data_IF_701231611763
#
_entry.id   IF_701231611763
#
_cell.length_a   1.000
_cell.length_b   1.000
_cell.length_c   1.000
_cell.angle_alpha   90.00
_cell.angle_beta   90.00
_cell.angle_gamma   90.00
#
_symmetry.space_group_name_H-M   'P 1'
#
loop_
_entity.id
_entity.type
_entity.pdbx_description
1 polymer ?
#
# COMPACT_ATOMS: atom_id res chain seq x y z
N UNK A 1 -13.13 10.70 -42.03
CA UNK A 1 -12.01 10.24 -41.09
C UNK A 1 -11.51 8.73 -41.26
N UNK A 2 -10.33 8.35 -41.33
CA UNK A 2 -10.34 6.99 -41.19
C UNK A 2 -9.98 5.86 -40.05
N UNK A 3 -11.58 4.78 -40.12
CA UNK A 3 -11.59 4.50 -38.51
C UNK A 3 -10.46 4.33 -37.79
N UNK A 4 -9.22 3.94 -38.44
CA UNK A 4 -7.60 3.96 -37.48
C UNK A 4 -8.05 5.50 -36.83
N UNK A 5 -8.04 6.43 -37.27
CA UNK A 5 -7.98 8.08 -36.72
C UNK A 5 -8.53 8.25 -35.17
N UNK A 6 -10.42 7.73 -35.53
CA UNK A 6 -11.34 7.56 -34.86
C UNK A 6 -10.52 6.50 -33.38
N UNK A 7 -10.20 5.70 -33.90
CA UNK A 7 -9.66 4.63 -32.56
C UNK A 7 -8.36 4.71 -31.39
N UNK A 8 -7.83 5.33 -32.28
CA UNK A 8 -6.72 6.29 -31.79
C UNK A 8 -7.21 7.14 -30.61
N UNK A 9 -7.95 8.30 -31.27
CA UNK A 9 -8.88 9.45 -30.04
C UNK A 9 -9.51 8.71 -29.31
N UNK A 10 -10.05 7.71 -29.53
CA UNK A 10 -10.77 6.63 -28.18
C UNK A 10 -9.97 6.77 -27.20
N UNK A 11 -8.93 5.88 -27.45
CA UNK A 11 -7.41 5.44 -26.35
C UNK A 11 -7.10 6.78 -25.83
N UNK A 12 -6.44 7.36 -26.49
CA UNK A 12 -6.62 8.64 -26.27
C UNK A 12 -7.21 9.05 -24.67
N UNK A 13 -8.17 9.41 -25.35
CA UNK A 13 -9.26 9.75 -24.66
C UNK A 13 -9.60 8.78 -23.09
N UNK A 14 -10.25 7.34 -23.14
CA UNK A 14 -9.43 6.48 -22.43
C UNK A 14 -8.40 6.86 -21.52
N UNK A 15 -6.89 6.45 -21.74
CA UNK A 15 -6.02 7.09 -21.42
C UNK A 15 -5.85 8.39 -20.77
N UNK A 16 -6.23 9.90 -20.94
CA UNK A 16 -6.96 11.17 -20.48
C UNK A 16 -7.81 10.66 -19.08
N UNK A 17 -9.14 10.11 -19.07
CA UNK A 17 -9.87 10.29 -18.21
C UNK A 17 -9.04 9.21 -17.35
N UNK A 18 -8.65 7.73 -17.28
CA UNK A 18 -7.76 6.87 -16.18
C UNK A 18 -6.57 7.30 -15.39
N UNK A 19 -5.79 8.63 -16.80
CA UNK A 19 -5.03 9.39 -16.08
C UNK A 19 -5.83 10.81 -14.59
N UNK A 20 -6.99 11.32 -15.17
CA UNK A 20 -7.75 12.25 -14.14
C UNK A 20 -8.30 11.28 -12.98
N UNK A 21 -8.82 9.51 -13.32
CA UNK A 21 -9.10 9.43 -12.49
C UNK A 21 -8.13 8.59 -11.55
N UNK A 22 -6.77 8.55 -11.81
CA UNK A 22 -5.99 7.93 -10.76
C UNK A 22 -5.30 9.42 -10.24
N UNK A 23 -5.62 10.44 -10.66
CA UNK A 23 -5.29 12.40 -9.49
C UNK A 23 -6.03 12.36 -8.64
N UNK A 24 -7.77 12.10 -9.07
CA UNK A 24 -8.42 12.46 -7.84
C UNK A 24 -9.54 11.23 -7.64
N UNK A 25 -8.67 10.19 -7.41
CA UNK A 25 -9.46 8.70 -6.80
C UNK A 25 -8.40 8.62 -5.85
N UNK A 26 -9.07 8.33 -4.44
CA UNK A 26 -8.60 7.63 -3.28
C UNK A 26 -7.69 6.58 -3.50
N UNK A 27 -6.46 6.49 -3.72
CA UNK A 27 -6.04 5.40 -3.77
C UNK A 27 -5.10 5.18 -2.45
N UNK A 28 -5.39 3.57 -1.79
CA UNK A 28 -4.84 2.67 -0.67
C UNK A 28 -3.72 1.91 -1.15
N UNK A 29 -2.41 2.42 -0.52
CA UNK A 29 -1.39 1.59 -0.86
C UNK A 29 -1.60 1.03 0.53
N UNK A 30 -0.93 -0.66 0.22
CA UNK A 30 -0.83 -2.09 1.12
C UNK A 30 0.64 -2.54 1.31
N UNK A 31 0.53 -2.30 2.09
CA UNK A 31 1.82 -3.36 2.51
C UNK A 31 1.61 -4.86 2.98
N UNK A 32 1.43 -6.09 1.83
CA UNK A 32 0.95 -7.12 2.86
C UNK A 32 1.94 -8.00 3.00
N UNK A 33 2.50 -8.58 4.11
CA UNK A 33 3.26 -9.75 4.58
C UNK A 33 2.65 -10.54 4.28
N UNK A 34 3.22 -11.47 3.31
CA UNK A 34 2.45 -12.70 2.80
C UNK A 34 3.28 -14.01 3.29
N UNK A 35 4.16 -13.73 3.89
CA UNK A 35 5.45 -14.63 4.19
C UNK A 35 5.49 -15.37 5.45
N UNK A 36 4.87 -14.41 6.88
CA UNK A 36 4.94 -14.87 8.17
C UNK A 36 3.56 -15.45 8.26
N UNK A 37 3.11 -16.33 8.11
CA UNK A 37 1.88 -16.86 8.78
C UNK A 37 0.62 -16.51 8.01
N UNK A 38 -0.37 -15.70 9.08
CA UNK A 38 -1.61 -15.05 8.71
C UNK A 38 -1.48 -13.86 7.88
N UNK A 39 -1.98 -13.79 6.56
CA UNK A 39 -1.80 -12.60 5.50
C UNK A 39 -1.87 -11.66 6.06
N UNK A 40 -1.57 -10.29 6.49
CA UNK A 40 -1.51 -9.46 7.35
C UNK A 40 -1.28 -8.20 6.28
N UNK A 41 -1.82 -7.01 6.98
CA UNK A 41 -1.84 -5.50 6.41
C UNK A 41 -0.46 -5.00 7.47
N UNK A 42 0.72 -5.08 7.19
CA UNK A 42 1.74 -4.46 7.82
C UNK A 42 2.14 -3.23 7.77
N UNK A 43 1.35 -2.12 6.53
CA UNK A 43 1.38 -1.12 6.46
C UNK A 43 0.45 -0.70 5.38
N UNK A 44 -0.16 0.91 6.13
CA UNK A 44 -0.61 1.12 4.57
C UNK A 44 -0.73 2.73 4.23
N UNK A 45 -0.68 3.01 3.18
CA UNK A 45 -0.51 4.76 2.73
C UNK A 45 -2.07 4.78 2.00
N UNK A 46 -2.52 6.33 2.42
CA UNK A 46 -3.03 7.17 0.91
C UNK A 46 -2.45 7.75 0.70
N UNK A 47 -2.47 7.75 -0.80
CA UNK A 47 -1.49 8.50 -1.56
C UNK A 47 -2.36 9.98 -2.28
N UNK A 48 -1.72 11.40 -2.33
CA UNK A 48 -2.38 12.34 -3.00
C UNK A 48 -0.93 12.47 -3.51
N UNK A 49 -1.29 13.22 -5.01
CA UNK A 49 -0.52 13.99 -5.80
C UNK A 49 0.56 15.26 -5.59
N UNK A 50 -0.71 16.01 -4.73
CA UNK A 50 -0.47 17.11 -3.46
C UNK A 50 0.38 17.06 -2.24
N UNK A 51 0.34 16.05 -1.60
CA UNK A 51 0.65 16.12 -0.21
C UNK A 51 1.77 14.75 -0.01
N UNK A 52 1.46 13.67 -1.37
CA UNK A 52 2.51 12.53 -1.10
C UNK A 52 1.52 11.16 -0.25
N UNK A 53 2.69 10.64 0.71
CA UNK A 53 2.31 9.65 1.37
C UNK A 53 1.67 10.41 2.70
N UNK A 54 0.37 9.67 2.68
CA UNK A 54 -0.10 9.53 4.20
C UNK A 54 -0.31 8.94 5.18
N UNK A 55 0.83 8.03 5.81
CA UNK A 55 0.85 6.66 6.33
C UNK A 55 -0.21 6.51 7.18
N UNK A 56 -0.47 5.10 7.41
CA UNK A 56 -1.93 4.38 7.98
C UNK A 56 -1.08 3.37 8.94
N UNK A 57 -1.47 3.63 10.24
CA UNK A 57 -0.96 2.14 11.00
C UNK A 57 -1.95 1.10 10.82
N UNK A 58 -2.21 0.34 10.61
CA UNK A 58 -3.17 -0.63 10.13
C UNK A 58 -3.50 -1.57 11.34
N UNK A 59 -3.12 -1.53 12.45
CA UNK A 59 -3.22 -2.18 13.89
C UNK A 59 -4.25 -1.62 14.68
N UNK A 60 -4.11 -0.18 14.23
CA UNK A 60 -5.54 0.83 14.95
C UNK A 60 -6.17 1.39 14.18
N UNK A 61 -6.53 1.13 13.03
CA UNK A 61 -7.50 1.25 11.84
C UNK A 61 -8.40 0.23 12.11
N UNK A 62 -9.95 0.47 12.32
CA UNK A 62 -10.63 -0.65 12.66
C UNK A 62 -11.90 -0.24 11.99
N UNK A 63 -13.22 -1.23 11.78
CA UNK A 63 -14.14 -1.11 11.57
C UNK A 63 -15.09 -0.74 12.97
N UNK A 64 -16.73 -0.43 12.82
CA UNK A 64 -17.38 -0.29 13.90
C UNK A 64 -17.12 -1.69 15.07
N UNK A 65 -16.69 -2.78 14.40
CA UNK A 65 -17.01 -3.91 14.95
C UNK A 65 -15.65 -3.98 15.89
N UNK A 66 -14.47 -2.90 15.58
CA UNK A 66 -13.61 -3.36 16.09
C UNK A 66 -12.22 -4.33 15.52
N UNK A 67 -12.86 -4.91 14.15
CA UNK A 67 -11.54 -5.75 13.12
C UNK A 67 -10.69 -4.37 12.86
N UNK A 68 -9.64 -5.40 12.90
CA UNK A 68 -8.58 -4.21 12.35
C UNK A 68 -8.04 -4.31 10.98
N UNK A 69 -7.34 -2.84 10.17
CA UNK A 69 -6.97 -3.48 8.77
C UNK A 69 -5.87 -4.11 8.88
N UNK A 70 -5.29 -4.41 9.84
CA UNK A 70 -3.98 -5.56 9.73
C UNK A 70 -4.46 -6.67 9.60
N UNK A 71 -5.74 -7.12 9.95
CA UNK A 71 -6.45 -8.40 10.45
C UNK A 71 -7.50 -8.70 9.05
N UNK A 72 -7.55 -7.78 8.02
CA UNK A 72 -8.15 -8.12 7.23
C UNK A 72 -8.43 -9.19 6.24
N UNK A 73 -7.34 -9.70 6.13
CA UNK A 73 -7.48 -11.59 5.36
C UNK A 73 -7.66 -12.48 6.77
N UNK A 74 -7.59 -12.45 7.70
CA UNK A 74 -8.36 -13.36 8.89
C UNK A 74 -9.37 -12.95 9.17
N UNK A 75 -10.16 -11.80 9.42
CA UNK A 75 -11.12 -11.25 9.55
C UNK A 75 -12.51 -11.00 8.90
N UNK A 76 -11.76 -11.67 7.43
CA UNK A 76 -13.16 -11.41 5.98
C UNK A 76 -12.19 -12.28 4.90
N UNK A 77 -12.27 -13.50 5.30
CA UNK A 77 -11.11 -13.77 4.07
C UNK A 77 -12.14 -13.81 2.84
N UNK A 78 -13.18 -13.97 2.86
CA UNK A 78 -14.05 -14.10 1.47
C UNK A 78 -13.91 -12.71 0.97
N UNK A 79 -13.74 -11.63 1.61
CA UNK A 79 -13.66 -10.04 0.54
C UNK A 79 -12.62 -9.43 1.51
N UNK A 80 -10.90 -9.49 1.50
CA UNK A 80 -10.67 -8.38 2.44
C UNK A 80 -10.01 -7.17 1.96
N UNK A 81 -10.24 -7.03 0.56
CA UNK A 81 -9.97 -5.79 0.28
C UNK A 81 -10.95 -4.98 0.66
N UNK A 82 -12.81 -5.54 0.42
CA UNK A 82 -13.86 -4.53 0.52
C UNK A 82 -13.70 -4.70 1.94
N UNK A 83 -13.47 -5.11 2.56
CA UNK A 83 -13.20 -5.18 3.92
C UNK A 83 -12.10 -3.89 4.77
N UNK A 84 -11.28 -3.68 3.98
CA UNK A 84 -9.68 -2.52 3.53
C UNK A 84 -10.41 -1.27 3.35
N UNK A 85 -11.22 -1.14 2.54
CA UNK A 85 -12.20 -0.27 2.24
C UNK A 85 -13.14 0.48 2.96
N UNK A 86 -13.71 -0.39 3.57
CA UNK A 86 -15.02 -0.17 4.39
C UNK A 86 -14.33 0.49 6.03
N UNK A 87 -13.49 -0.40 6.51
CA UNK A 87 -12.32 0.24 7.60
C UNK A 87 -12.07 2.09 6.95
N UNK A 88 -11.51 1.81 5.60
CA UNK A 88 -11.04 3.44 5.39
C UNK A 88 -11.52 4.26 5.43
N UNK A 89 -13.09 3.48 5.26
CA UNK A 89 -14.01 4.02 4.99
C UNK A 89 -14.73 5.04 6.18
N UNK A 90 -14.61 3.83 7.42
CA UNK A 90 -14.98 4.45 8.37
C UNK A 90 -14.10 5.42 9.48
N UNK A 91 -12.98 4.58 9.71
CA UNK A 91 -11.87 5.19 10.09
C UNK A 91 -11.47 6.65 9.96
N UNK A 92 -11.39 7.07 8.24
CA UNK A 92 -10.32 7.92 8.23
C UNK A 92 -11.28 8.77 7.30
N UNK A 93 -12.67 8.49 7.03
CA UNK A 93 -13.89 9.58 6.04
C UNK A 93 -12.87 8.84 4.75
N UNK A 94 -12.02 8.10 4.46
CA UNK A 94 -11.52 8.07 3.04
C UNK A 94 -11.91 6.45 2.46
N UNK A 95 -13.02 6.75 1.17
CA UNK A 95 -13.17 5.08 0.90
C UNK A 95 -11.88 5.39 -0.75
N UNK A 96 -11.53 4.10 -0.88
CA UNK A 96 -10.68 3.80 -1.74
C UNK A 96 -11.62 3.25 -2.87
N UNK A 97 -11.10 3.63 -4.25
CA UNK A 97 -11.37 2.54 -5.27
C UNK A 97 -10.21 1.45 -5.72
N UNK A 98 -9.55 1.80 -5.49
CA UNK A 98 -8.26 1.07 -5.70
C UNK A 98 -7.21 1.02 -4.97
N UNK A 99 -6.82 -0.39 -4.44
CA UNK A 99 -6.33 -1.20 -3.82
C UNK A 99 -4.79 -1.61 -4.06
N UNK A 100 -3.99 -0.67 -4.05
CA UNK A 100 -2.24 -1.23 -4.57
C UNK A 100 -1.74 -1.95 -3.41
N UNK A 101 -1.60 -3.51 -4.24
CA UNK A 101 -0.69 -4.54 -2.62
C UNK A 101 0.66 -4.56 -3.41
N UNK A 102 1.47 -4.63 -2.39
CA UNK A 102 3.06 -4.56 -2.62
C UNK A 102 3.52 -5.69 -1.40
N UNK A 103 3.85 -6.40 -2.23
CA UNK A 103 4.86 -7.69 -1.10
C UNK A 103 6.27 -7.24 -0.71
N UNK A 104 6.50 -7.68 -0.02
CA UNK A 104 8.03 -7.45 0.31
C UNK A 104 9.40 -7.45 -0.43
N UNK A 105 9.03 -8.89 -1.61
CA UNK A 105 9.82 -8.98 -2.81
C UNK A 105 9.76 -7.93 -3.53
N UNK A 106 8.78 -7.01 -4.06
CA UNK A 106 8.47 -5.71 -4.78
C UNK A 106 9.44 -4.47 -4.05
N UNK A 107 8.81 -4.43 -2.81
CA UNK A 107 9.64 -3.25 -2.15
C UNK A 107 10.98 -3.44 -2.08
N UNK A 108 11.55 -4.62 -1.76
CA UNK A 108 12.72 -4.65 -2.11
C UNK A 108 13.15 -4.54 -2.99
N UNK A 109 12.81 -5.47 -4.06
CA UNK A 109 13.81 -4.90 -6.14
C UNK A 109 13.36 -3.56 -5.72
N UNK A 110 12.17 -2.50 -5.32
CA UNK A 110 12.24 -1.13 -5.88
C UNK A 110 13.42 -0.58 -4.83
N UNK A 111 13.83 -0.72 -3.43
CA UNK A 111 14.12 0.23 -2.53
C UNK A 111 15.31 -0.35 -2.30
N UNK A 112 15.91 -1.67 -2.54
CA UNK A 112 16.90 -2.19 -1.92
C UNK A 112 17.07 -3.37 -1.31
N UNK A 113 17.65 -4.19 -1.22
CA UNK A 113 17.80 -5.68 -0.49
C UNK A 113 18.11 -4.68 1.25
N UNK A 114 17.42 -5.84 1.96
CA UNK A 114 17.00 -5.32 3.62
C UNK A 114 16.38 -4.57 3.81
N UNK A 115 15.85 -3.78 2.92
CA UNK A 115 14.86 -2.66 3.16
C UNK A 115 13.84 -2.27 4.80
N UNK A 116 13.66 -4.24 4.76
CA UNK A 116 12.53 -4.59 5.51
C UNK A 116 12.95 -4.54 6.85
N UNK A 117 14.38 -5.12 6.96
CA UNK A 117 15.50 -4.94 8.25
C UNK A 117 15.97 -3.64 8.78
N UNK A 118 15.70 -2.75 7.52
CA UNK A 118 15.93 -1.25 7.82
C UNK A 118 14.95 -0.30 8.90
N UNK A 119 13.62 -1.26 7.49
CA UNK A 119 12.78 -0.60 8.82
C UNK A 119 12.55 -0.92 9.99
N UNK A 120 12.65 -2.53 10.77
CA UNK A 120 12.34 -2.74 11.97
C UNK A 120 13.46 -2.83 12.64
N UNK A 121 14.45 -1.94 12.28
CA UNK A 121 15.65 -1.63 12.86
C UNK A 121 15.53 0.06 13.45
N UNK A 122 15.04 0.90 12.86
CA UNK A 122 14.76 2.06 13.21
C UNK A 122 13.73 2.25 13.70
N UNK A 123 12.32 1.47 13.76
CA UNK A 123 10.58 1.59 14.20
C UNK A 123 11.33 1.33 16.04
N UNK A 124 10.74 2.32 16.61
CA UNK A 124 10.48 2.65 18.18
C UNK A 124 9.73 2.12 18.50
N UNK A 125 8.84 1.31 17.71
CA UNK A 125 7.06 0.60 17.98
C UNK A 125 7.01 -0.16 19.64
N UNK A 126 7.18 0.98 20.57
CA UNK A 126 6.49 0.11 21.63
C UNK A 126 4.99 -0.17 21.44
N UNK A 127 4.93 -1.77 21.05
CA UNK A 127 2.72 -1.58 20.87
C UNK A 127 2.66 -3.00 20.30
N UNK A 128 3.87 -3.41 20.04
CA UNK A 128 3.40 -4.77 19.75
C UNK A 128 3.84 -5.99 20.84
N UNK A 129 2.77 -6.83 21.25
CA UNK A 129 2.84 -7.84 22.30
C UNK A 129 4.38 -8.44 22.01
N UNK A 130 5.97 -7.93 22.38
CA UNK A 130 6.50 -8.96 22.39
C UNK A 130 7.80 -7.80 21.65
N UNK A 131 7.55 -6.49 22.13
CA UNK A 131 8.36 -5.23 21.30
C UNK A 131 8.95 -5.09 22.32
N UNK A 132 9.72 -5.60 23.59
CA UNK A 132 10.46 -5.65 24.55
C UNK A 132 12.21 -5.26 24.38
N UNK A 133 12.23 -5.35 23.26
CA UNK A 133 13.45 -5.22 22.81
C UNK A 133 14.04 -4.61 21.52
N UNK A 134 12.88 -3.72 20.64
CA UNK A 134 13.32 -3.08 19.67
C UNK A 134 14.20 -1.59 19.98
N UNK A 135 15.14 -1.32 19.43
CA UNK A 135 15.84 -0.18 19.56
C UNK A 135 15.61 0.96 18.80
N UNK A 136 14.82 1.35 18.31
CA UNK A 136 14.26 1.94 17.21
C UNK A 136 14.04 3.38 17.74
N UNK A 137 14.11 4.63 17.03
CA UNK A 137 13.95 5.70 17.93
C UNK A 137 12.77 6.83 16.91
N UNK A 138 12.67 5.91 16.09
CA UNK A 138 11.28 6.69 15.16
C UNK A 138 9.80 6.31 15.17
N UNK A 139 8.98 6.91 14.74
CA UNK A 139 7.69 5.97 14.10
C UNK A 139 7.51 5.23 13.30
N UNK A 140 6.83 4.32 13.12
CA UNK A 140 6.90 3.71 11.86
C UNK A 140 7.19 4.17 10.52
N UNK A 141 6.24 4.92 10.17
CA UNK A 141 6.17 5.68 8.85
C UNK A 141 7.61 6.72 8.59
N UNK A 142 8.24 7.00 10.10
CA UNK A 142 9.35 7.91 9.94
C UNK A 142 10.46 6.89 9.38
N UNK A 143 10.57 5.55 9.98
CA UNK A 143 11.05 4.16 9.78
C UNK A 143 11.72 4.31 8.40
N UNK A 144 9.72 4.39 7.67
CA UNK A 144 9.67 3.93 6.18
C UNK A 144 9.73 4.73 5.24
N UNK A 145 10.06 5.99 5.72
CA UNK A 145 10.38 7.06 4.97
C UNK A 145 11.66 7.14 4.70
N UNK A 146 12.64 6.68 5.86
CA UNK A 146 14.03 6.77 6.03
C UNK A 146 14.71 5.38 5.30
N UNK A 147 13.86 4.41 5.34
CA UNK A 147 14.75 3.12 4.85
C UNK A 147 14.40 3.27 3.19
N UNK A 148 13.44 4.11 2.96
CA UNK A 148 13.37 3.94 1.60
C UNK A 148 14.17 5.48 0.45
N UNK A 149 14.69 5.98 1.77
CA UNK A 149 15.41 7.40 1.00
C UNK A 149 17.18 6.80 0.99
N UNK A 150 17.33 6.12 2.06
CA UNK A 150 18.21 5.29 2.49
C UNK A 150 18.80 4.58 1.35
N UNK A 151 18.23 3.77 0.77
CA UNK A 151 17.96 2.52 -0.75
C UNK A 151 18.33 2.72 -1.43
N UNK A 152 18.96 1.84 -2.43
CA UNK A 152 18.91 2.33 -3.83
C UNK A 152 17.79 2.14 -4.63
N UNK A 153 17.33 3.06 -4.65
CA UNK A 153 15.77 3.15 -5.63
C UNK A 153 16.14 3.14 -6.39
N UNK A 154 15.44 1.44 -7.36
CA UNK A 154 15.74 1.17 -8.85
C UNK A 154 13.93 1.04 -9.14
N UNK A 155 13.48 2.43 -10.40
CA UNK A 155 11.89 2.73 -10.46
C UNK A 155 11.57 1.39 -11.56
N UNK A 156 12.72 1.04 -12.44
CA UNK A 156 12.47 -0.08 -13.42
C UNK A 156 12.22 -1.36 -13.10
N UNK A 157 12.22 -1.22 -11.94
CA UNK A 157 11.67 -2.58 -10.96
C UNK A 157 9.85 -2.90 -10.82
N UNK A 158 9.40 -1.61 -10.87
CA UNK A 158 7.96 -1.25 -10.70
C UNK A 158 7.50 -2.10 -11.71
N UNK A 159 7.36 -1.66 -12.94
CA UNK A 159 6.98 -2.49 -13.91
C UNK A 159 6.86 -4.21 -14.47
N UNK A 160 8.34 -4.68 -13.17
CA UNK A 160 8.73 -5.91 -13.35
C UNK A 160 7.86 -6.78 -11.96
N UNK A 161 7.71 -6.14 -10.71
CA UNK A 161 7.19 -6.77 -10.18
C UNK A 161 5.44 -6.13 -10.10
N UNK A 162 4.94 -5.45 -10.83
CA UNK A 162 3.44 -5.48 -11.46
C UNK A 162 3.21 -6.75 -12.34
N UNK A 163 4.21 -6.80 -13.22
CA UNK A 163 4.25 -8.48 -14.71
C UNK A 163 4.22 -9.62 -13.28
N UNK A 164 5.02 -9.86 -12.43
CA UNK A 164 5.54 -10.94 -11.72
C UNK A 164 3.61 -11.34 -10.65
N UNK A 165 3.11 -10.25 -10.44
CA UNK A 165 1.99 -10.31 -9.27
C UNK A 165 2.31 -9.54 -8.12
N UNK A 166 3.68 -9.19 -7.94
CA UNK A 166 4.18 -9.18 -6.62
C UNK A 166 3.56 -7.00 -6.32
N UNK A 167 3.37 -6.51 -7.11
CA UNK A 167 2.46 -5.37 -7.42
C UNK A 167 1.12 -5.45 -7.89
N UNK A 168 -0.28 -5.64 -6.91
CA UNK A 168 -1.40 -5.96 -7.37
C UNK A 168 -2.51 -4.52 -7.57
N UNK A 169 -3.07 -4.20 -8.32
CA UNK A 169 -4.21 -3.25 -8.43
C UNK A 169 -5.50 -3.92 -8.35
N UNK A 170 -6.02 -3.76 -6.90
CA UNK A 170 -7.48 -3.79 -6.28
C UNK A 170 -8.49 -3.08 -6.62
N UNK A 171 -9.38 -3.40 -7.79
CA UNK A 171 -10.44 -2.26 -8.30
C UNK A 171 -11.35 -2.69 -6.78
N UNK A 172 -12.20 -1.99 -6.04
CA UNK A 172 -12.92 -2.02 -4.56
C UNK A 172 -14.05 -1.25 -4.57
#
# INVERSE_FOLDING_TARGET
MSKGKTIFGIIAIVIIAFLLFTLTSPILIIAEDTTEGSPGIDMAAKFSVLGGFDWIYPGSSVNENGQTLHNVHQDSPDDPYGAARDIMTYTYQFTPHIIVSVNPEAAEGIFGEGLIDNIRANDAYNGYAGSANVQGTMSRGDAVSTAMTSGTFNPLEIPIHILMGNIRFIPV
#
